data_IF_206088916927
#
_entry.id   IF_206088916927
#
_cell.length_a   1.000
_cell.length_b   1.000
_cell.length_c   1.000
_cell.angle_alpha   90.00
_cell.angle_beta   90.00
_cell.angle_gamma   90.00
#
_symmetry.space_group_name_H-M   'P 1'
#
loop_
_entity.id
_entity.type
_entity.pdbx_description
1 polymer ?
#
# COMPACT_ATOMS: atom_id res chain seq x y z
N UNK A 1 43.57 -5.45 4.40
CA UNK A 1 42.06 -6.32 4.26
C UNK A 1 41.49 -6.04 3.31
N UNK A 2 41.48 -4.96 2.12
CA UNK A 2 40.13 -5.24 1.67
C UNK A 2 39.69 -6.52 1.20
N UNK A 3 40.10 -7.38 0.97
CA UNK A 3 39.24 -8.90 0.30
C UNK A 3 38.02 -8.68 1.80
N UNK A 4 38.49 -8.90 2.69
CA UNK A 4 37.28 -8.96 4.00
C UNK A 4 35.78 -7.85 3.47
N UNK A 5 36.14 -6.86 3.21
CA UNK A 5 35.87 -5.48 2.95
C UNK A 5 34.48 -5.66 1.65
N UNK A 6 35.57 -6.33 0.48
CA UNK A 6 34.80 -6.62 -0.18
C UNK A 6 34.23 -7.87 -0.66
N UNK A 7 34.42 -9.10 0.19
CA UNK A 7 33.47 -9.97 0.75
C UNK A 7 32.67 -9.90 1.59
N UNK A 8 32.22 -8.49 2.79
CA UNK A 8 31.56 -8.87 3.50
C UNK A 8 30.29 -7.36 2.54
N UNK A 9 30.55 -6.57 2.17
CA UNK A 9 30.07 -5.60 1.03
C UNK A 9 28.70 -6.68 0.43
N UNK A 10 29.96 -7.36 -0.60
CA UNK A 10 28.93 -8.38 -1.70
C UNK A 10 27.96 -8.89 -1.39
N UNK A 11 28.40 -9.74 0.07
CA UNK A 11 27.45 -10.61 1.06
C UNK A 11 26.10 -9.66 1.47
N UNK A 12 26.16 -8.30 1.59
CA UNK A 12 25.09 -7.48 1.80
C UNK A 12 24.45 -7.12 0.94
N UNK A 13 24.76 -7.33 -0.74
CA UNK A 13 24.08 -6.80 -1.44
C UNK A 13 23.23 -7.80 -1.62
N UNK A 14 23.75 -9.55 -1.68
CA UNK A 14 23.02 -10.75 -2.19
C UNK A 14 22.25 -10.69 -0.82
N UNK A 15 22.16 -9.99 0.29
CA UNK A 15 20.82 -10.63 1.15
C UNK A 15 19.98 -9.39 0.96
N UNK A 16 20.26 -8.35 1.12
CA UNK A 16 19.49 -6.70 0.88
C UNK A 16 18.91 -6.79 -0.15
N UNK A 17 19.37 -7.01 -1.43
CA UNK A 17 18.42 -6.87 -2.69
C UNK A 17 17.99 -7.54 -2.99
N UNK A 18 17.51 -9.27 -2.45
CA UNK A 18 16.52 -10.12 -2.93
C UNK A 18 15.59 -9.59 -1.49
N UNK A 19 15.87 -9.72 -0.83
CA UNK A 19 15.13 -8.93 0.46
C UNK A 19 14.07 -7.56 0.26
N UNK A 20 14.88 -6.98 -0.52
CA UNK A 20 14.08 -5.65 -1.03
C UNK A 20 12.92 -6.03 -1.91
N UNK A 21 13.78 -6.30 -2.58
CA UNK A 21 12.57 -6.83 -3.71
C UNK A 21 11.44 -7.89 -3.06
N UNK A 22 11.58 -9.08 -2.90
CA UNK A 22 10.55 -9.96 -2.17
C UNK A 22 9.53 -9.05 -1.15
N UNK A 23 10.19 -8.32 -0.09
CA UNK A 23 9.41 -6.75 0.43
C UNK A 23 8.43 -6.15 -0.51
N UNK A 24 8.55 -6.05 -1.32
CA UNK A 24 8.19 -4.58 -2.16
C UNK A 24 7.29 -5.63 -3.19
N UNK A 25 7.33 -6.89 -3.47
CA UNK A 25 6.41 -7.86 -4.08
C UNK A 25 5.45 -8.07 -3.14
N UNK A 26 5.57 -8.85 -2.06
CA UNK A 26 4.80 -8.86 -1.16
C UNK A 26 4.07 -7.44 -0.66
N UNK A 27 4.37 -6.73 -0.57
CA UNK A 27 3.46 -5.11 0.28
C UNK A 27 2.68 -4.53 -1.15
N UNK A 28 3.21 -5.33 -2.41
CA UNK A 28 1.99 -4.75 -3.60
C UNK A 28 0.93 -5.99 -3.89
N UNK A 29 1.55 -7.22 -3.10
CA UNK A 29 0.31 -8.29 -3.46
C UNK A 29 -0.59 -8.17 -2.65
N UNK A 30 -0.12 -7.90 -1.00
CA UNK A 30 -1.24 -7.64 -0.25
C UNK A 30 -1.83 -6.15 -0.69
N UNK A 31 -1.51 -5.21 -1.23
CA UNK A 31 -2.36 -3.92 -1.58
C UNK A 31 -2.93 -4.04 -2.52
N UNK A 32 -3.18 -5.18 -3.54
CA UNK A 32 -4.50 -5.50 -4.33
C UNK A 32 -5.36 -6.26 -3.67
N UNK A 33 -5.50 -6.72 -2.56
CA UNK A 33 -6.30 -7.59 -2.06
C UNK A 33 -7.80 -6.91 -2.35
N UNK A 34 -8.19 -5.82 -1.88
CA UNK A 34 -9.39 -4.61 -2.07
C UNK A 34 -9.82 -4.55 -3.23
N UNK A 35 -8.74 -4.48 -4.36
CA UNK A 35 -8.89 -4.01 -5.90
C UNK A 35 -9.29 -6.05 -6.41
N UNK A 36 -8.73 -6.81 -5.99
CA UNK A 36 -9.34 -8.11 -6.11
C UNK A 36 -10.50 -8.35 -5.62
N UNK A 37 -10.93 -7.82 -4.64
CA UNK A 37 -12.80 -7.86 -4.02
C UNK A 37 -13.89 -6.76 -4.71
N UNK A 38 -13.19 -5.95 -5.95
CA UNK A 38 -13.87 -5.02 -6.70
C UNK A 38 -14.50 -3.99 -5.45
N UNK A 39 -13.45 -3.41 -4.63
CA UNK A 39 -14.07 -2.44 -3.59
C UNK A 39 -13.25 -1.08 -4.31
N UNK A 40 -14.03 -0.50 -4.41
CA UNK A 40 -13.11 0.77 -5.10
C UNK A 40 -12.47 1.48 -3.74
N UNK A 41 -11.03 1.84 -4.04
CA UNK A 41 -10.50 2.32 -2.98
C UNK A 41 -9.29 3.31 -3.39
N UNK A 42 -8.14 4.37 -2.70
CA UNK A 42 -7.62 4.77 -3.39
C UNK A 42 -6.61 4.36 -3.87
N UNK A 43 -5.55 3.97 -4.45
CA UNK A 43 -4.25 3.42 -4.93
C UNK A 43 -3.18 3.48 -3.96
N UNK A 44 -2.74 2.24 -2.94
CA UNK A 44 -1.99 2.84 -2.14
C UNK A 44 -0.64 3.17 -2.48
N UNK A 45 0.43 4.39 -1.68
CA UNK A 45 1.62 4.39 -1.97
C UNK A 45 2.49 3.06 -1.32
N UNK A 46 3.51 3.02 -2.07
CA UNK A 46 4.38 1.40 -2.19
C UNK A 46 5.16 1.52 -0.78
N UNK A 47 5.22 2.73 0.13
CA UNK A 47 5.70 2.68 1.49
C UNK A 47 4.92 2.68 2.45
N UNK A 48 3.96 4.03 2.44
CA UNK A 48 3.05 5.05 3.13
C UNK A 48 1.62 4.15 2.76
N UNK A 49 1.34 3.30 2.08
CA UNK A 49 -0.05 2.99 1.49
C UNK A 49 -0.80 4.27 2.04
N UNK A 50 -2.03 4.23 2.11
CA UNK A 50 -3.22 5.48 2.40
C UNK A 50 -2.98 6.21 3.47
N UNK A 51 -1.50 6.01 4.17
CA UNK A 51 -1.63 6.94 5.42
C UNK A 51 -1.61 8.47 4.90
N UNK A 52 -1.26 8.90 3.91
CA UNK A 52 -1.17 10.34 3.43
C UNK A 52 -2.26 11.11 3.38
N UNK A 53 -3.82 9.71 2.48
CA UNK A 53 -4.68 10.44 2.44
C UNK A 53 -5.55 10.12 3.77
N UNK A 54 -5.55 9.18 4.08
CA UNK A 54 -6.14 9.56 5.81
C UNK A 54 -5.62 10.28 6.33
N UNK A 55 -4.90 11.12 6.55
CA UNK A 55 -4.41 12.42 7.08
C UNK A 55 -4.82 13.49 6.87
N UNK A 56 -5.12 13.63 5.06
CA UNK A 56 -5.69 14.59 4.52
C UNK A 56 -7.36 14.55 4.39
N UNK A 57 -7.53 13.64 4.36
CA UNK A 57 -9.02 13.27 3.98
C UNK A 57 -9.99 12.83 5.27
N UNK A 58 -9.16 12.54 6.49
CA UNK A 58 -10.26 12.17 7.10
C UNK A 58 -11.73 12.13 7.60
N UNK A 59 -11.66 14.21 7.82
CA UNK A 59 -12.71 14.68 7.48
C UNK A 59 -14.11 14.30 6.23
N UNK A 60 -13.51 14.29 5.27
CA UNK A 60 -14.44 13.65 4.40
C UNK A 60 -14.46 12.74 3.38
N UNK A 61 -13.63 11.69 3.99
CA UNK A 61 -14.10 10.44 3.35
C UNK A 61 -15.09 9.84 4.54
N UNK A 62 -15.61 9.98 5.52
CA UNK A 62 -16.61 9.63 6.22
C UNK A 62 -17.63 10.11 5.94
N UNK A 63 -17.91 10.98 5.56
CA UNK A 63 -19.48 12.20 4.90
C UNK A 63 -19.24 11.82 3.57
N UNK A 64 -18.27 11.58 2.80
CA UNK A 64 -18.74 10.87 1.10
C UNK A 64 -19.35 9.44 1.07
N UNK A 65 -18.51 8.67 2.36
CA UNK A 65 -19.02 7.04 2.21
C UNK A 65 -20.53 6.97 2.99
N UNK A 66 -20.67 7.98 3.80
CA UNK A 66 -22.70 7.77 4.63
C UNK A 66 -23.29 8.43 3.54
N UNK A 67 -23.11 9.54 2.53
CA UNK A 67 -23.98 10.11 1.77
C UNK A 67 -23.74 9.50 0.62
N UNK A 68 -23.49 8.86 0.21
CA UNK A 68 -23.02 7.80 -1.48
C UNK A 68 -23.89 6.52 -0.56
N UNK A 69 -24.08 5.56 0.62
CA UNK A 69 -25.00 4.70 0.86
C UNK A 69 -26.99 5.31 1.15
N UNK A 70 -26.24 6.49 1.74
CA UNK A 70 -27.53 6.85 1.51
C UNK A 70 -28.48 7.46 0.55
N UNK A 71 -27.87 8.23 -0.37
CA UNK A 71 -28.25 8.02 -1.93
C UNK A 71 -28.59 7.40 -2.57
N UNK A 72 -28.16 6.02 -2.33
CA UNK A 72 -28.72 4.35 -3.05
C UNK A 72 -30.16 3.96 -2.10
N UNK A 73 -29.92 4.58 -0.73
CA UNK A 73 -31.34 4.33 0.16
C UNK A 73 -32.67 4.95 -0.68
N UNK A 74 -32.05 6.36 -1.28
CA UNK A 74 -33.42 7.01 -1.81
C UNK A 74 -33.45 6.62 -3.11
N UNK A 75 -33.08 6.07 -4.04
CA UNK A 75 -33.16 6.14 -5.03
C UNK A 75 -33.74 4.73 -5.48
N UNK A 76 -34.58 3.94 -4.69
CA UNK A 76 -34.86 2.57 -4.78
C UNK A 76 -36.36 2.64 -3.54
N UNK A 77 -36.82 3.90 -3.52
CA UNK A 77 -38.02 3.79 -2.77
C UNK A 77 -39.03 5.09 -3.11
#
# INVERSE_FOLDING_TARGET
>A
MPDLIWTATNFLLLVLVPGILFWVFQRRHAHGVFRRHGIPGPSPELFWGNWNQLKKDRLQVVPKFVDRRTLIRWSFT
#
